data_IF_796581896898
#
_entry.id   IF_796581896898
#
_cell.length_a   1.000
_cell.length_b   1.000
_cell.length_c   1.000
_cell.angle_alpha   90.00
_cell.angle_beta   90.00
_cell.angle_gamma   90.00
#
_symmetry.space_group_name_H-M   'P 1'
#
loop_
_entity.id
_entity.type
_entity.pdbx_description
1 polymer ?
#
# COMPACT_ATOMS: atom_id res chain seq x y z
N UNK A 1 0.31 -23.47 -5.39
CA UNK A 1 1.00 -22.10 -4.84
C UNK A 1 1.71 -22.36 -4.01
N UNK A 2 2.75 -21.42 -4.21
CA UNK A 2 3.90 -21.47 -3.19
C UNK A 2 3.99 -20.83 -1.87
N UNK A 3 3.21 -19.64 -2.54
CA UNK A 3 2.96 -18.61 -1.57
C UNK A 3 1.78 -18.23 -1.38
N UNK A 4 0.81 -18.06 0.24
CA UNK A 4 -0.26 -17.60 0.62
C UNK A 4 -0.41 -16.49 -0.04
N UNK A 5 -1.80 -15.89 -0.69
CA UNK A 5 -2.12 -14.39 -0.83
C UNK A 5 -2.55 -13.76 0.04
N UNK A 6 -2.28 -13.10 0.57
CA UNK A 6 -3.12 -12.02 1.83
C UNK A 6 -4.71 -11.50 1.32
N UNK A 7 -5.10 -11.67 2.49
CA UNK A 7 -6.70 -11.30 2.23
C UNK A 7 -6.88 -9.55 2.92
N UNK A 8 -7.41 -8.95 2.50
CA UNK A 8 -7.61 -7.82 3.75
C UNK A 8 -9.21 -7.15 2.74
N UNK A 9 -9.71 -7.27 4.21
CA UNK A 9 -11.37 -6.50 3.75
C UNK A 9 -11.44 -5.36 4.44
N UNK A 10 -12.32 -4.42 4.10
CA UNK A 10 -12.62 -3.27 4.37
C UNK A 10 -13.62 -2.06 3.62
N UNK A 11 -14.20 -1.35 4.79
CA UNK A 11 -15.44 -0.44 4.23
C UNK A 11 -14.65 0.52 3.45
N UNK A 12 -15.44 1.53 1.93
CA UNK A 12 -15.48 2.83 1.45
C UNK A 12 -16.68 3.10 1.76
N UNK A 13 -16.33 4.45 1.39
CA UNK A 13 -17.01 5.58 1.59
C UNK A 13 -18.27 5.48 -0.08
N UNK A 14 -17.33 5.12 -0.99
CA UNK A 14 -18.10 5.15 -2.28
C UNK A 14 -16.84 4.14 -3.08
N UNK A 15 -17.78 3.15 -3.87
CA UNK A 15 -16.99 1.96 -4.57
C UNK A 15 -16.79 1.93 -5.67
N UNK A 16 -17.12 2.86 -6.66
CA UNK A 16 -16.46 3.05 -7.72
C UNK A 16 -15.68 4.14 -7.74
N UNK A 17 -15.36 4.58 -6.98
CA UNK A 17 -13.96 6.50 -6.52
C UNK A 17 -12.97 5.57 -6.53
N UNK A 18 -13.38 4.48 -4.84
CA UNK A 18 -12.26 3.45 -4.63
C UNK A 18 -11.55 2.63 -5.69
N UNK A 19 -12.09 2.13 -6.55
CA UNK A 19 -11.83 1.04 -7.82
C UNK A 19 -11.22 1.89 -8.38
N UNK A 20 -11.65 3.31 -8.84
CA UNK A 20 -11.04 4.15 -9.58
C UNK A 20 -9.15 4.69 -8.82
N UNK A 21 -8.91 4.51 -8.01
CA UNK A 21 -8.11 4.86 -6.83
C UNK A 21 -6.93 3.80 -6.96
N UNK A 22 -7.60 2.68 -6.78
CA UNK A 22 -6.71 1.53 -6.49
C UNK A 22 -5.86 1.28 -7.98
N UNK A 23 -7.29 1.04 -8.82
CA UNK A 23 -6.30 0.73 -10.02
C UNK A 23 -5.84 1.99 -10.75
N UNK A 24 -6.25 3.03 -10.83
CA UNK A 24 -5.46 3.99 -11.69
C UNK A 24 -4.17 4.80 -10.87
N UNK A 25 -3.78 5.14 -10.33
CA UNK A 25 -3.24 5.39 -8.90
C UNK A 25 -1.95 4.04 -8.56
N UNK A 26 -2.70 2.97 -8.41
CA UNK A 26 -1.68 2.36 -7.66
C UNK A 26 -1.32 0.75 -8.52
N UNK A 27 -2.32 0.99 -9.45
CA UNK A 27 -2.04 0.01 -10.61
C UNK A 27 -2.97 -1.52 -10.09
N UNK A 28 -3.72 -1.55 -9.39
CA UNK A 28 -4.84 -2.88 -8.83
C UNK A 28 -5.09 -2.96 -10.36
N UNK A 29 -5.74 -4.27 -10.04
CA UNK A 29 -6.89 -4.55 -11.31
C UNK A 29 -8.16 -5.11 -10.52
N UNK A 30 -9.37 -5.31 -10.89
CA UNK A 30 -10.90 -5.71 -10.67
C UNK A 30 -10.43 -7.15 -10.64
N UNK A 31 -11.37 -8.12 -9.23
CA UNK A 31 -11.45 -8.90 -10.04
C UNK A 31 -13.09 -9.45 -10.07
N UNK A 32 -13.78 -10.20 -8.72
CA UNK A 32 -14.83 -10.34 -8.79
C UNK A 32 -15.50 -8.61 -8.72
N UNK A 33 -16.86 -8.35 -8.53
CA UNK A 33 -17.00 -6.86 -9.01
C UNK A 33 -18.90 -6.78 -9.03
N UNK A 34 -19.73 -6.25 -7.67
CA UNK A 34 -20.56 -5.80 -7.60
C UNK A 34 -20.95 -4.53 -7.02
N UNK A 35 -22.68 -4.21 -7.17
CA UNK A 35 -22.95 -2.80 -6.54
C UNK A 35 -22.23 -2.90 -5.19
N UNK A 36 -22.19 -3.55 -4.39
CA UNK A 36 -21.97 -3.96 -2.94
C UNK A 36 -20.37 -3.94 -2.93
N UNK A 37 -19.85 -4.55 -3.22
CA UNK A 37 -17.88 -5.14 -2.57
C UNK A 37 -17.62 -4.98 -4.19
N UNK A 38 -16.23 -5.17 -4.09
CA UNK A 38 -15.34 -5.70 -5.04
C UNK A 38 -14.39 -6.37 -4.52
N UNK A 39 -13.99 -7.12 -5.32
CA UNK A 39 -12.22 -8.02 -4.92
C UNK A 39 -11.34 -6.87 -5.83
N UNK A 40 -10.47 -6.48 -5.72
CA UNK A 40 -9.02 -5.98 -6.04
C UNK A 40 -7.69 -6.52 -6.03
N UNK A 41 -7.34 -6.77 -6.76
CA UNK A 41 -5.77 -7.66 -6.73
C UNK A 41 -4.54 -6.05 -6.85
N UNK A 42 -3.88 -6.29 -5.74
CA UNK A 42 -2.55 -5.27 -5.46
C UNK A 42 -1.33 -5.70 -5.02
N UNK A 43 -0.68 -5.40 -5.46
CA UNK A 43 0.91 -5.77 -5.28
C UNK A 43 0.77 -7.38 -5.40
N UNK A 44 0.07 -7.93 -5.74
CA UNK A 44 -0.51 -9.50 -6.11
C UNK A 44 -1.32 -9.99 -5.05
N UNK A 45 -1.89 -9.43 -3.73
CA UNK A 45 -2.32 -9.81 -2.85
C UNK A 45 -4.35 -9.49 -3.16
N UNK A 46 -4.62 -9.81 -2.24
CA UNK A 46 -6.50 -9.61 -2.32
C UNK A 46 -7.10 -8.85 -1.63
N UNK A 47 -7.64 -7.87 -1.68
CA UNK A 47 -8.09 -6.50 -1.12
C UNK A 47 -10.13 -6.33 -1.39
N UNK A 48 -10.77 -6.99 -0.37
CA UNK A 48 -12.13 -6.42 -0.55
C UNK A 48 -12.46 -5.31 -0.40
N UNK A 49 -13.16 -4.64 -1.34
CA UNK A 49 -14.03 -3.36 -0.84
C UNK A 49 -15.02 -3.65 -0.68
N UNK A 50 -15.87 -2.92 0.53
CA UNK A 50 -17.24 -3.16 0.89
C UNK A 50 -17.63 -1.15 0.76
N UNK A 51 -18.71 -1.52 -0.06
CA UNK A 51 -19.54 -0.11 -0.23
C UNK A 51 -20.51 -0.30 1.16
N UNK A 52 -19.85 0.55 2.29
CA UNK A 52 -20.23 0.89 4.13
C UNK A 52 -20.12 1.69 4.40
N UNK A 53 -20.66 3.08 3.77
CA UNK A 53 -20.22 4.26 3.99
C UNK A 53 -20.05 4.81 5.75
N UNK A 54 -21.31 3.98 6.32
CA UNK A 54 -21.74 4.17 7.83
C UNK A 54 -20.67 3.45 9.02
N UNK A 55 -20.11 2.65 8.35
CA UNK A 55 -18.35 1.71 8.82
C UNK A 55 -17.26 2.56 8.62
N UNK A 56 -17.23 3.25 7.95
CA UNK A 56 -15.70 4.11 7.07
C UNK A 56 -15.90 5.01 8.32
N UNK A 57 -14.68 5.06 9.37
CA UNK A 57 -13.81 5.86 10.53
C UNK A 57 -13.56 7.34 9.82
N UNK A 58 -14.17 8.34 10.95
CA UNK A 58 -13.52 9.50 10.37
C UNK A 58 -12.02 9.71 10.20
N UNK A 59 -11.43 10.34 10.16
CA UNK A 59 -10.17 10.59 9.58
C UNK A 59 -9.38 10.51 10.84
N UNK A 60 -9.58 10.99 11.83
CA UNK A 60 -9.12 11.55 12.92
C UNK A 60 -9.48 10.02 14.02
N UNK A 61 -10.06 8.90 13.45
CA UNK A 61 -10.54 8.14 14.54
C UNK A 61 -9.47 6.81 13.77
N UNK A 62 -8.52 6.94 12.99
CA UNK A 62 -8.36 5.72 12.29
C UNK A 62 -6.95 5.33 13.08
N UNK A 63 -6.18 6.53 13.94
CA UNK A 63 -5.31 6.22 14.66
C UNK A 63 -4.11 5.32 13.98
N UNK A 64 -3.12 4.69 14.31
CA UNK A 64 -2.18 3.87 13.53
C UNK A 64 -2.16 3.18 12.10
N UNK A 65 -3.72 2.77 12.39
CA UNK A 65 -4.20 1.70 11.36
C UNK A 65 -3.75 2.32 9.77
N UNK A 66 -2.79 1.63 9.42
CA UNK A 66 -2.40 1.48 7.62
C UNK A 66 -2.75 0.08 7.59
N UNK A 67 -2.47 0.21 6.17
CA UNK A 67 -1.59 -1.28 5.05
C UNK A 67 -0.91 -0.99 3.95
N UNK A 68 -0.36 -1.70 3.82
CA UNK A 68 0.44 -1.40 2.18
C UNK A 68 1.76 -2.69 1.80
N UNK A 69 2.25 -2.60 1.20
CA UNK A 69 3.55 -3.08 0.88
C UNK A 69 4.84 -2.84 0.94
N UNK A 70 6.12 -3.90 1.07
CA UNK A 70 7.23 -3.32 1.03
C UNK A 70 7.29 -3.88 -0.66
N UNK A 71 7.70 -3.04 -1.58
CA UNK A 71 8.20 -3.13 -2.75
C UNK A 71 9.73 -3.81 -2.75
N UNK A 72 10.46 -3.83 -4.37
CA UNK A 72 11.75 -3.62 -4.37
C UNK A 72 12.09 -2.03 -4.06
N UNK A 73 13.50 -1.95 -4.10
CA UNK A 73 13.86 -0.35 -4.07
C UNK A 73 13.90 0.26 -5.75
N UNK A 74 14.24 0.03 -6.28
CA UNK A 74 13.63 0.27 -7.98
C UNK A 74 12.11 0.50 -8.29
N UNK A 75 11.20 -0.13 -7.56
CA UNK A 75 10.11 -0.71 -8.12
C UNK A 75 9.35 0.58 -7.02
N UNK A 76 9.63 0.77 -6.04
CA UNK A 76 9.64 1.60 -5.15
C UNK A 76 10.02 3.20 -5.06
N UNK A 77 10.99 3.47 -5.86
CA UNK A 77 11.02 4.66 -6.11
C UNK A 77 10.35 5.14 -7.90
N UNK A 78 10.37 3.84 -8.60
CA UNK A 78 9.82 4.40 -9.78
C UNK A 78 7.94 4.75 -9.60
N UNK A 79 7.26 4.04 -8.46
CA UNK A 79 5.92 4.33 -8.02
C UNK A 79 5.85 5.63 -7.43
N UNK A 80 6.59 6.29 -6.87
CA UNK A 80 7.18 7.18 -6.11
C UNK A 80 6.99 8.21 -6.95
N UNK A 81 7.97 8.41 -8.30
CA UNK A 81 8.29 9.42 -8.96
C UNK A 81 6.48 8.99 -9.84
N UNK A 82 5.92 7.98 -10.39
CA UNK A 82 4.75 8.19 -10.99
C UNK A 82 3.69 8.84 -10.25
N UNK A 83 3.77 8.42 -8.80
CA UNK A 83 2.45 9.27 -8.07
C UNK A 83 3.08 10.94 -7.79
N UNK A 84 3.82 11.06 -7.86
CA UNK A 84 3.79 12.88 -8.00
C UNK A 84 3.90 13.56 -9.10
N UNK A 85 4.32 12.50 -10.63
CA UNK A 85 3.79 12.85 -11.73
C UNK A 85 2.08 13.28 -12.05
N UNK A 86 1.49 11.98 -10.99
CA UNK A 86 0.00 12.19 -11.12
C UNK A 86 -0.33 13.49 -10.68
N UNK A 87 0.09 13.90 -9.56
CA UNK A 87 -0.08 15.12 -8.55
C UNK A 87 -0.47 14.15 -7.23
N UNK A 88 -0.48 13.13 -6.84
CA UNK A 88 -0.86 12.46 -5.63
C UNK A 88 -0.82 13.03 -4.63
N UNK A 89 -1.98 13.53 -3.39
CA UNK A 89 -1.67 14.56 -2.21
C UNK A 89 -1.29 13.03 -1.32
N UNK A 90 0.50 13.42 -1.06
CA UNK A 90 0.89 12.58 0.12
C UNK A 90 0.29 12.65 1.16
N UNK A 91 0.07 11.84 2.42
CA UNK A 91 0.13 12.00 3.73
C UNK A 91 1.95 12.33 4.31
N UNK A 92 2.01 11.58 3.36
CA UNK A 92 4.34 11.77 3.76
C UNK A 92 5.09 11.36 1.95
N UNK A 93 5.42 12.62 1.82
CA UNK A 93 5.96 12.29 0.53
C UNK A 93 7.15 11.08 0.19
N UNK A 94 7.74 10.58 -0.71
CA UNK A 94 8.30 9.71 -0.80
C UNK A 94 10.13 9.88 0.23
N UNK A 95 9.95 9.41 1.21
CA UNK A 95 11.27 10.32 2.06
C UNK A 95 12.42 8.78 2.34
N UNK A 96 13.35 9.21 2.59
CA UNK A 96 14.81 8.06 2.51
C UNK A 96 15.26 8.13 3.70
N UNK A 97 15.21 7.08 4.77
CA UNK A 97 16.16 7.47 6.18
C UNK A 97 17.42 6.37 5.97
N UNK A 98 18.18 7.13 6.77
CA UNK A 98 19.01 5.81 6.78
C UNK A 98 20.21 5.99 5.90
N UNK A 99 20.24 6.54 4.76
CA UNK A 99 21.12 6.62 3.61
C UNK A 99 22.61 6.19 4.18
N UNK A 100 22.99 5.32 3.27
CA UNK A 100 24.18 4.72 3.48
C UNK A 100 24.33 3.53 4.61
N UNK A 101 23.56 3.68 5.12
CA UNK A 101 23.35 2.62 6.17
C UNK A 101 22.82 1.20 5.84
N UNK A 102 22.76 -0.14 6.65
CA UNK A 102 22.57 -0.96 6.49
C UNK A 102 21.01 -1.01 6.52
N UNK A 103 20.68 0.30 7.37
CA UNK A 103 19.26 0.31 7.69
C UNK A 103 18.48 1.44 6.80
N UNK A 104 19.09 1.58 5.67
CA UNK A 104 18.47 2.60 4.26
C UNK A 104 17.03 1.75 4.00
N UNK A 105 15.95 2.87 4.28
CA UNK A 105 14.54 2.72 3.90
C UNK A 105 14.07 3.55 3.35
N UNK A 106 12.93 3.38 2.10
CA UNK A 106 12.07 4.49 1.82
C UNK A 106 10.77 4.34 2.30
N UNK A 107 9.53 5.44 3.15
CA UNK A 107 8.57 5.08 2.96
C UNK A 107 7.78 6.62 2.09
N UNK A 108 6.47 6.29 1.90
CA UNK A 108 5.57 6.93 1.54
C UNK A 108 4.03 6.74 1.77
N UNK A 109 3.56 7.69 2.66
CA UNK A 109 2.28 7.68 3.04
C UNK A 109 1.05 8.44 2.23
N UNK A 110 -0.23 7.65 1.72
CA UNK A 110 -0.76 8.43 0.82
C UNK A 110 -2.23 7.84 1.47
N UNK A 111 -3.38 8.20 0.98
CA UNK A 111 -4.71 7.84 1.59
C UNK A 111 -5.59 7.52 0.11
N UNK A 112 -6.77 6.74 0.55
CA UNK A 112 -7.66 6.45 -0.56
C UNK A 112 -8.59 7.22 -0.37
N UNK A 113 -10.12 7.28 -1.76
CA UNK A 113 -11.20 8.36 -1.11
C UNK A 113 -11.77 8.31 -0.33
N UNK A 114 -11.73 6.87 1.00
CA UNK A 114 -12.50 6.51 1.85
C UNK A 114 -11.64 6.82 3.66
N UNK A 115 -10.32 7.77 3.70
CA UNK A 115 -9.48 8.06 4.42
C UNK A 115 -8.59 6.70 4.63
N UNK A 116 -8.59 5.47 3.89
CA UNK A 116 -8.06 4.56 4.26
C UNK A 116 -6.47 4.94 4.01
N UNK A 117 -5.54 4.66 4.98
CA UNK A 117 -4.03 4.83 5.29
C UNK A 117 -3.36 3.74 4.78
N UNK A 118 -2.01 4.22 3.45
CA UNK A 118 -1.37 3.12 2.64
C UNK A 118 -0.34 3.56 3.03
N UNK A 119 0.74 2.70 3.24
CA UNK A 119 2.35 3.43 3.55
C UNK A 119 2.86 2.10 2.63
N UNK A 120 3.58 3.24 1.23
CA UNK A 120 4.49 2.00 0.69
C UNK A 120 5.79 1.89 0.78
N UNK A 121 6.98 0.97 1.12
CA UNK A 121 8.04 1.03 1.99
C UNK A 121 9.04 0.16 1.00
N UNK A 122 10.60 0.62 1.02
CA UNK A 122 11.27 -0.43 0.49
C UNK A 122 12.21 -0.23 1.32
N UNK A 123 13.10 -1.40 1.49
CA UNK A 123 14.43 -1.67 1.91
C UNK A 123 15.58 -1.58 1.24
N UNK A 124 16.81 -0.82 1.30
CA UNK A 124 17.85 -1.37 0.21
C UNK A 124 18.42 -2.85 0.17
N UNK A 125 18.87 -2.89 1.73
CA UNK A 125 18.76 -4.13 2.17
C UNK A 125 17.46 -5.26 2.76
N UNK A 126 17.21 -6.17 1.70
CA UNK A 126 15.85 -6.95 1.53
C UNK A 126 15.71 -7.37 2.96
N UNK A 127 17.05 -8.33 3.46
CA UNK A 127 17.12 -9.08 4.58
C UNK A 127 16.64 -8.04 5.88
N UNK A 128 17.05 -6.91 6.40
CA UNK A 128 16.20 -5.70 7.08
C UNK A 128 14.67 -5.65 6.83
N UNK A 129 14.22 -6.22 5.78
CA UNK A 129 12.76 -6.66 6.26
C UNK A 129 11.90 -7.11 7.36
N UNK A 130 12.77 -8.15 7.63
CA UNK A 130 12.46 -9.02 9.12
C UNK A 130 13.21 -8.86 9.81
N UNK A 131 14.30 -8.14 9.79
CA UNK A 131 15.18 -7.96 10.98
C UNK A 131 16.31 -9.24 11.07
N UNK A 132 16.07 -9.66 10.33
CA UNK A 132 17.18 -11.09 9.95
C UNK A 132 18.33 -10.95 8.97
N UNK A 133 19.14 -9.36 9.30
CA UNK A 133 20.38 -8.83 8.45
C UNK A 133 21.49 -10.22 8.35
N UNK A 134 21.77 -10.51 9.81
CA UNK A 134 22.76 -11.58 9.52
C UNK A 134 22.53 -12.62 9.48
N UNK A 135 21.20 -13.14 8.75
CA UNK A 135 20.71 -14.61 8.58
C UNK A 135 21.45 -14.42 6.93
N UNK A 136 21.35 -13.30 6.41
CA UNK A 136 21.40 -12.72 5.25
C UNK A 136 23.02 -13.25 4.68
N UNK A 137 23.74 -12.81 5.69
CA UNK A 137 25.52 -13.14 5.75
C UNK A 137 25.78 -14.32 5.68
N UNK A 138 25.21 -15.12 6.75
CA UNK A 138 25.35 -16.85 6.42
C UNK A 138 24.77 -18.05 5.44
N UNK A 139 24.29 -16.89 4.57
CA UNK A 139 23.29 -17.40 2.90
C UNK A 139 24.05 -17.29 2.12
#
# INVERSE_FOLDING_TARGET
MDRPIFHLSFPVLDLPAAKTFYCDTLGATVGRDNDDWADILLFGHQLTLHNRPSEVLPPDQHGVRHFGAILRWQDWIALGAKLERQGCTFLRPPTISGAGTAHEHGKMLLCDPSNNVIEIKAYRNVSAVLGTQHESAEA
#
